data_IF_014747027249
#
_entry.id   IF_014747027249
#
_cell.length_a   1.000
_cell.length_b   1.000
_cell.length_c   1.000
_cell.angle_alpha   90.00
_cell.angle_beta   90.00
_cell.angle_gamma   90.00
#
_symmetry.space_group_name_H-M   'P 1'
#
loop_
_entity.id
_entity.type
_entity.pdbx_description
1 polymer ?
#
# COMPACT_ATOMS: atom_id res chain seq x y z
N UNK A 1 9.54 -6.73 -4.93
CA UNK A 1 10.56 -6.66 -5.61
C UNK A 1 11.62 -8.29 -5.64
N UNK A 2 12.15 -8.26 -4.02
CA UNK A 2 12.93 -9.58 -3.76
C UNK A 2 12.05 -10.86 -4.29
N UNK A 3 11.03 -11.41 -4.25
CA UNK A 3 10.12 -12.49 -4.50
C UNK A 3 10.16 -12.26 -6.48
N UNK A 4 10.10 -11.02 -6.71
CA UNK A 4 10.50 -11.27 -8.09
C UNK A 4 11.68 -11.23 -8.68
N UNK A 5 12.40 -11.06 -7.83
CA UNK A 5 13.97 -11.38 -8.31
C UNK A 5 14.38 -12.95 -7.52
N UNK A 6 13.14 -13.52 -7.49
CA UNK A 6 13.95 -14.72 -6.95
C UNK A 6 14.01 -15.37 -5.69
N UNK A 7 14.17 -14.18 -4.71
CA UNK A 7 14.23 -14.18 -3.22
C UNK A 7 13.22 -14.70 -2.35
N UNK A 8 13.32 -15.39 -1.57
CA UNK A 8 12.34 -15.56 -0.65
C UNK A 8 12.48 -15.20 1.17
N UNK A 9 11.46 -14.31 1.34
CA UNK A 9 11.22 -13.13 2.86
C UNK A 9 10.88 -14.44 3.75
N UNK A 10 11.61 -14.07 4.95
CA UNK A 10 11.29 -14.89 6.07
C UNK A 10 11.24 -14.56 7.08
N UNK A 11 10.44 -14.61 8.47
CA UNK A 11 10.65 -14.36 9.70
C UNK A 11 11.48 -15.69 10.46
N UNK A 12 12.44 -14.42 11.69
CA UNK A 12 12.74 -15.31 12.42
C UNK A 12 11.69 -14.78 13.91
N UNK A 13 11.11 -16.09 14.44
CA UNK A 13 10.51 -15.92 15.51
C UNK A 13 11.24 -15.20 16.75
N UNK A 14 12.01 -16.09 17.05
CA UNK A 14 12.95 -15.90 18.04
C UNK A 14 13.91 -14.41 18.04
N UNK A 15 14.01 -14.11 17.23
CA UNK A 15 14.62 -12.47 16.94
C UNK A 15 13.51 -11.52 17.29
N UNK A 16 13.00 -11.47 18.65
CA UNK A 16 11.94 -10.22 18.52
C UNK A 16 12.70 -8.60 19.24
N UNK A 17 12.53 -7.63 18.52
CA UNK A 17 12.72 -6.53 18.56
C UNK A 17 11.48 -5.62 19.15
N UNK A 18 11.80 -4.81 20.10
CA UNK A 18 10.91 -3.88 20.62
C UNK A 18 10.59 -2.33 19.60
N UNK A 19 10.02 -1.99 19.15
CA UNK A 19 9.91 -0.97 18.66
C UNK A 19 9.06 0.25 18.72
N UNK A 20 9.44 1.61 18.89
CA UNK A 20 8.45 2.82 18.83
C UNK A 20 7.80 2.99 18.00
N UNK A 21 7.00 2.39 17.81
CA UNK A 21 6.09 2.38 16.68
C UNK A 21 5.98 3.21 15.22
N UNK A 22 5.23 4.53 15.62
CA UNK A 22 5.44 5.53 14.93
C UNK A 22 6.52 7.01 15.39
N UNK A 23 7.30 6.34 16.36
CA UNK A 23 8.14 7.56 17.09
C UNK A 23 8.36 8.71 16.55
N UNK A 24 9.03 8.59 15.58
CA UNK A 24 8.86 9.73 14.48
C UNK A 24 7.94 10.85 13.95
N UNK A 25 6.81 10.38 14.15
CA UNK A 25 5.87 10.88 13.31
C UNK A 25 4.49 10.49 13.38
N UNK A 26 3.84 11.19 14.53
CA UNK A 26 2.40 11.23 14.91
C UNK A 26 1.21 10.37 14.50
N UNK A 27 0.75 9.62 14.45
CA UNK A 27 -0.20 9.21 13.48
C UNK A 27 -1.40 10.28 13.38
N UNK A 28 -1.76 11.14 13.83
CA UNK A 28 -2.67 11.93 13.31
C UNK A 28 -2.37 13.12 12.49
N UNK A 29 -0.97 13.04 12.04
CA UNK A 29 -0.04 13.87 11.43
C UNK A 29 -0.10 14.15 9.62
N UNK A 30 -0.66 15.12 9.04
CA UNK A 30 -0.81 15.48 7.70
C UNK A 30 0.19 14.96 6.81
N UNK A 31 1.35 15.10 7.55
CA UNK A 31 2.39 14.78 6.64
C UNK A 31 2.82 13.25 6.32
N UNK A 32 2.05 12.32 7.81
CA UNK A 32 2.11 11.12 7.29
C UNK A 32 1.40 10.62 6.57
N UNK A 33 -0.08 11.09 6.63
CA UNK A 33 -0.91 11.13 5.39
C UNK A 33 -0.32 11.17 3.90
N UNK A 34 0.10 12.12 3.77
CA UNK A 34 0.84 12.44 2.50
C UNK A 34 1.66 11.17 2.15
N UNK A 35 2.74 11.52 2.90
CA UNK A 35 4.03 10.04 2.98
C UNK A 35 3.19 8.33 2.98
N UNK A 36 1.98 8.11 3.03
CA UNK A 36 1.26 6.99 3.52
C UNK A 36 0.56 6.92 1.68
N UNK A 37 0.11 8.08 1.54
CA UNK A 37 -0.95 7.87 0.21
C UNK A 37 -0.21 8.22 -1.07
N UNK A 38 1.16 8.66 -1.15
CA UNK A 38 2.38 8.98 -1.84
C UNK A 38 3.03 7.77 -1.94
N UNK A 39 3.55 6.91 -1.20
CA UNK A 39 4.27 5.92 -1.01
C UNK A 39 3.43 4.73 -1.21
N UNK A 40 2.24 4.29 -1.04
CA UNK A 40 1.39 3.28 -1.44
C UNK A 40 1.10 3.51 -3.07
N UNK A 41 0.88 4.56 -2.88
CA UNK A 41 0.82 4.70 -5.04
C UNK A 41 2.07 4.42 -5.71
N UNK A 42 2.88 4.75 -5.12
CA UNK A 42 4.00 4.35 -5.90
C UNK A 42 4.13 2.69 -5.71
N UNK A 43 4.05 2.31 -4.75
CA UNK A 43 4.23 0.90 -4.40
C UNK A 43 3.69 -0.03 -5.26
N UNK A 44 2.08 0.38 -5.12
CA UNK A 44 1.36 -0.75 -6.11
C UNK A 44 1.96 -0.34 -7.53
N UNK A 45 2.03 0.87 -7.96
CA UNK A 45 2.53 1.32 -9.56
C UNK A 45 3.83 0.25 -9.94
N UNK A 46 4.52 0.21 -9.36
CA UNK A 46 5.60 -0.30 -9.56
C UNK A 46 5.82 -1.79 -9.19
N UNK A 47 4.96 -2.69 -8.58
CA UNK A 47 5.20 -3.90 -8.26
C UNK A 47 3.69 -4.45 -8.37
N UNK A 48 2.50 -3.95 -8.94
CA UNK A 48 1.60 -5.22 -9.76
C UNK A 48 1.72 -5.49 -10.66
N UNK A 49 1.39 -6.76 -11.18
CA UNK A 49 1.03 -7.76 -12.26
C UNK A 49 0.29 -7.16 -13.16
N UNK A 50 0.56 -6.70 -14.41
CA UNK A 50 -0.06 -5.96 -15.48
C UNK A 50 -1.59 -6.72 -15.62
N UNK A 51 -1.98 -7.93 -15.06
CA UNK A 51 -3.23 -8.46 -14.96
C UNK A 51 -4.08 -7.34 -14.03
N UNK A 52 -3.77 -7.26 -12.82
CA UNK A 52 -4.36 -6.91 -11.82
C UNK A 52 -4.33 -4.80 -11.71
N UNK A 53 -2.89 -4.51 -12.44
CA UNK A 53 -3.12 -3.46 -12.32
C UNK A 53 -4.00 -2.18 -12.89
N UNK A 54 -4.97 -2.73 -13.68
CA UNK A 54 -6.04 -1.38 -13.74
C UNK A 54 -7.32 -2.11 -12.77
N UNK A 55 -7.59 -2.48 -12.37
CA UNK A 55 -8.77 -3.12 -11.32
C UNK A 55 -7.95 -2.45 -9.97
N UNK A 56 -6.98 -2.71 -9.51
CA UNK A 56 -6.54 -2.66 -8.69
C UNK A 56 -6.28 -0.90 -8.30
N UNK A 57 -5.22 0.09 -9.09
CA UNK A 57 -5.54 1.37 -9.42
C UNK A 57 -6.89 2.05 -9.03
N UNK A 58 -7.54 1.53 -10.25
CA UNK A 58 -9.14 2.05 -10.28
C UNK A 58 -9.24 2.08 -8.61
N UNK A 59 -9.27 0.91 -8.06
CA UNK A 59 -10.01 0.46 -6.48
C UNK A 59 -9.15 1.33 -5.38
N UNK A 60 -8.50 1.88 -6.01
CA UNK A 60 -7.17 2.56 -4.99
C UNK A 60 -7.70 4.41 -4.95
N UNK A 61 -7.61 4.37 -6.33
CA UNK A 61 -7.67 5.81 -6.34
C UNK A 61 -9.88 6.32 -5.36
N UNK A 62 -10.58 5.36 -6.11
CA UNK A 62 -11.55 5.67 -5.52
C UNK A 62 -11.70 5.04 -3.72
N UNK A 63 -10.86 4.43 -3.12
CA UNK A 63 -10.78 4.40 -1.91
C UNK A 63 -9.60 5.09 -1.32
N UNK A 64 -8.79 6.49 -2.37
CA UNK A 64 -8.43 7.45 -1.49
C UNK A 64 -9.32 8.35 -1.49
N UNK A 65 -10.28 8.73 -2.56
CA UNK A 65 -11.13 9.69 -2.78
C UNK A 65 -12.01 9.99 -1.50
N UNK A 66 -12.76 8.37 -1.31
CA UNK A 66 -13.59 7.79 -0.30
C UNK A 66 -12.53 8.56 1.78
N UNK A 67 -11.22 8.32 1.44
CA UNK A 67 -10.93 8.60 2.58
C UNK A 67 -10.55 10.26 2.68
N UNK A 68 -10.36 10.64 1.47
CA UNK A 68 -10.14 12.45 1.38
C UNK A 68 -11.52 13.19 2.01
N UNK A 69 -12.59 12.49 1.36
CA UNK A 69 -13.96 13.04 1.86
C UNK A 69 -14.22 12.84 3.42
N UNK A 70 -13.57 11.25 4.02
CA UNK A 70 -13.98 11.52 5.29
C UNK A 70 -13.11 12.20 6.16
N UNK A 71 -11.94 12.76 5.84
CA UNK A 71 -10.63 13.85 5.96
C UNK A 71 -11.68 15.28 6.58
N UNK A 72 -12.49 15.18 5.52
CA UNK A 72 -13.63 16.64 5.18
C UNK A 72 -14.56 16.66 6.16
N UNK A 73 -15.43 15.42 6.21
CA UNK A 73 -16.00 15.76 7.18
C UNK A 73 -15.84 15.68 8.84
N UNK A 74 -14.70 15.12 8.46
CA UNK A 74 -13.93 15.20 10.04
C UNK A 74 -12.96 16.58 10.16
N UNK A 75 -13.97 17.94 9.63
CA UNK A 75 -12.75 18.96 9.50
C UNK A 75 -11.14 18.84 9.34
N UNK A 76 -10.87 17.50 9.16
CA UNK A 76 -9.60 17.61 8.67
C UNK A 76 -8.48 17.73 7.58
N UNK A 77 -8.82 19.36 6.90
CA UNK A 77 -8.54 19.79 5.96
C UNK A 77 -7.74 19.76 5.63
N UNK A 78 -6.26 19.88 6.25
CA UNK A 78 -4.73 19.53 5.84
C UNK A 78 -4.68 18.33 5.59
N UNK A 79 -5.34 17.39 6.29
CA UNK A 79 -4.79 15.55 5.99
C UNK A 79 -5.88 15.80 4.43
N UNK A 80 -6.94 16.12 4.32
CA UNK A 80 -7.83 16.09 2.86
C UNK A 80 -6.77 16.32 1.48
N UNK A 81 -6.02 17.74 1.99
CA UNK A 81 -5.22 18.41 0.82
C UNK A 81 -4.16 17.21 0.82
N UNK A 82 -3.44 16.86 1.51
CA UNK A 82 -2.27 15.96 1.78
C UNK A 82 -2.81 14.44 0.89
N UNK A 83 -4.11 14.09 0.56
CA UNK A 83 -4.04 13.15 -0.07
C UNK A 83 -4.22 13.34 -1.60
N UNK A 84 -4.56 14.82 -1.75
CA UNK A 84 -4.80 15.09 -3.40
C UNK A 84 -3.02 15.90 -3.46
N UNK A 85 -2.34 15.85 -2.79
CA UNK A 85 -0.99 16.25 -2.90
C UNK A 85 -0.26 15.08 -3.27
N UNK A 86 -0.31 14.04 -2.63
CA UNK A 86 0.01 12.67 -2.86
C UNK A 86 -0.40 12.04 -4.07
N UNK A 87 -1.56 12.92 -5.03
CA UNK A 87 -2.12 12.08 -6.40
C UNK A 87 -1.17 13.01 -7.26
N UNK A 88 -1.31 14.26 -6.62
CA UNK A 88 -0.54 15.11 -7.85
C UNK A 88 0.72 14.89 -8.26
N UNK A 89 1.78 14.58 -7.01
CA UNK A 89 2.79 14.09 -7.00
C UNK A 89 3.22 12.36 -7.45
N UNK A 90 2.63 11.60 -7.53
CA UNK A 90 2.11 10.37 -8.17
C UNK A 90 2.36 10.40 -9.58
N UNK A 91 1.34 11.52 -10.33
CA UNK A 91 1.27 11.79 -11.20
C UNK A 91 2.76 13.07 -12.18
N UNK A 92 2.82 13.70 -11.67
CA UNK A 92 4.45 14.33 -11.66
C UNK A 92 5.59 13.17 -11.85
N UNK A 93 4.87 12.21 -10.64
CA UNK A 93 6.77 10.89 -10.74
C UNK A 93 5.94 9.69 -11.94
N UNK A 94 5.40 9.77 -12.82
CA UNK A 94 4.64 9.03 -13.45
C UNK A 94 5.83 7.97 -14.31
N UNK A 95 6.21 9.07 -15.00
CA UNK A 95 7.10 9.19 -15.63
C UNK A 95 8.96 7.83 -15.26
N UNK A 96 9.44 8.60 -14.18
CA UNK A 96 10.07 7.73 -13.20
C UNK A 96 9.48 6.53 -12.92
N UNK A 97 8.49 6.23 -12.45
CA UNK A 97 8.05 5.01 -11.52
C UNK A 97 7.46 4.37 -13.40
N UNK A 98 7.52 4.47 -14.28
CA UNK A 98 7.67 3.90 -15.66
C UNK A 98 8.71 3.03 -15.99
N UNK A 99 9.66 3.83 -15.94
CA UNK A 99 11.07 3.24 -15.81
C UNK A 99 11.46 2.12 -14.90
N UNK A 100 11.41 2.56 -13.30
CA UNK A 100 11.25 1.09 -12.32
C UNK A 100 9.99 0.59 -12.16
N UNK A 101 8.88 0.26 -12.92
CA UNK A 101 7.81 -0.86 -13.15
C UNK A 101 8.88 -1.75 -13.87
N UNK A 102 9.39 -1.49 -15.32
CA UNK A 102 10.02 -1.88 -16.35
C UNK A 102 11.60 -2.63 -15.80
N UNK A 103 12.00 -2.03 -15.04
CA UNK A 103 13.15 -2.68 -14.10
C UNK A 103 12.75 -3.67 -13.17
N UNK A 104 11.57 -3.81 -12.73
CA UNK A 104 11.24 -4.18 -11.72
C UNK A 104 10.42 -6.18 -12.50
N UNK A 105 9.80 -6.03 -13.58
CA UNK A 105 9.05 -6.29 -14.93
C UNK A 105 10.73 -7.29 -15.11
N UNK A 106 11.56 -6.76 -15.48
CA UNK A 106 13.06 -7.56 -15.88
C UNK A 106 13.82 -8.31 -15.14
N UNK A 107 12.75 -8.32 -13.41
CA UNK A 107 13.47 -8.76 -12.28
C UNK A 107 13.47 -10.69 -12.87
N UNK A 108 12.31 -10.67 -13.47
CA UNK A 108 12.06 -12.62 -13.53
C UNK A 108 10.68 -12.81 -12.91
N UNK A 109 9.87 -13.75 -13.57
CA UNK A 109 8.72 -14.21 -12.87
C UNK A 109 8.79 -15.60 -12.28
N UNK A 110 9.73 -14.86 -10.84
CA UNK A 110 9.20 -16.36 -9.99
C UNK A 110 7.46 -16.11 -9.81
N UNK A 111 7.26 -16.90 -9.55
CA UNK A 111 5.23 -16.86 -9.13
C UNK A 111 5.45 -16.31 -8.15
N UNK A 112 4.24 -15.03 -8.35
CA UNK A 112 3.60 -14.84 -7.40
C UNK A 112 2.29 -15.76 -6.70
N UNK A 113 2.27 -16.52 -7.47
CA UNK A 113 1.13 -17.22 -6.32
C UNK A 113 1.76 -17.93 -5.48
N UNK A 114 0.15 -17.64 -4.28
CA UNK A 114 0.40 -18.15 -3.42
C UNK A 114 0.79 -17.03 -2.47
N UNK A 115 1.61 -16.12 -2.97
CA UNK A 115 1.89 -14.70 -2.12
C UNK A 115 1.16 -13.51 -1.47
N UNK A 116 0.06 -13.70 -2.15
CA UNK A 116 -0.98 -12.74 -2.04
C UNK A 116 -2.59 -13.04 -2.20
N UNK A 117 -2.81 -12.96 -1.19
CA UNK A 117 -3.99 -13.22 -0.17
C UNK A 117 -5.10 -12.68 -1.16
N UNK A 118 -6.51 -13.25 -2.25
CA UNK A 118 -7.72 -12.53 -2.29
C UNK A 118 -8.44 -12.50 -1.69
N UNK A 119 -8.56 -11.53 -0.68
CA UNK A 119 -8.93 -11.41 0.43
C UNK A 119 -8.97 -9.52 1.36
N UNK A 120 -9.64 -8.98 1.00
CA UNK A 120 -9.89 -7.52 1.25
C UNK A 120 -9.79 -8.04 2.99
N UNK A 121 -8.66 -7.15 3.23
CA UNK A 121 -8.03 -7.05 5.05
C UNK A 121 -8.93 -6.45 5.62
N UNK A 122 -9.41 -5.41 5.23
CA UNK A 122 -10.35 -4.06 5.62
C UNK A 122 -11.60 -4.96 5.90
N UNK A 123 -12.37 -5.72 5.14
CA UNK A 123 -13.80 -6.54 5.23
C UNK A 123 -13.48 -7.43 6.07
N UNK A 124 -12.63 -8.46 6.26
CA UNK A 124 -11.96 -9.19 6.94
C UNK A 124 -12.19 -8.63 8.94
N UNK A 125 -11.17 -7.64 8.75
CA UNK A 125 -11.09 -7.16 10.27
C UNK A 125 -12.43 -6.10 10.66
N UNK A 126 -13.18 -5.33 9.85
CA UNK A 126 -14.02 -4.28 10.47
C UNK A 126 -15.72 -5.17 9.92
N UNK A 127 -16.09 -5.71 9.01
CA UNK A 127 -17.00 -6.83 8.64
C UNK A 127 -16.78 -7.96 9.45
N UNK A 128 -16.00 -9.11 9.58
CA UNK A 128 -16.23 -10.76 9.97
C UNK A 128 -15.21 -10.26 11.06
N UNK A 129 -14.76 -9.33 11.67
CA UNK A 129 -13.98 -9.51 12.98
C UNK A 129 -12.61 -10.41 12.76
N UNK A 130 -12.15 -11.02 12.16
CA UNK A 130 -11.09 -11.48 11.79
C UNK A 130 -10.00 -10.45 12.16
N UNK A 131 -9.41 -11.11 13.27
CA UNK A 131 -8.25 -10.14 13.98
C UNK A 131 -6.30 -11.10 13.91
N UNK A 132 -6.62 -12.44 13.62
CA UNK A 132 -5.27 -13.15 13.18
C UNK A 132 -5.33 -13.49 11.94
N UNK A 133 -4.42 -13.71 11.24
CA UNK A 133 -3.70 -13.91 10.14
C UNK A 133 -4.37 -15.22 9.98
N UNK A 134 -4.31 -16.64 10.72
CA UNK A 134 -4.94 -17.70 10.69
C UNK A 134 -6.21 -17.60 10.54
N UNK A 135 -7.12 -16.85 11.51
CA UNK A 135 -8.69 -16.61 11.00
C UNK A 135 -8.83 -15.87 9.43
N UNK A 136 -7.82 -15.32 8.95
CA UNK A 136 -8.15 -14.50 7.22
C UNK A 136 -8.00 -16.13 6.57
N UNK A 137 -6.74 -16.34 6.71
CA UNK A 137 -6.81 -17.75 5.57
C UNK A 137 -7.15 -18.76 5.69
N UNK A 138 -7.96 -19.07 6.82
CA UNK A 138 -8.61 -20.54 7.28
C UNK A 138 -10.05 -20.27 6.94
#
# INVERSE_FOLDING_TARGET
RFHKAGYKVALVAEAVVYHIGGGTLPYNSPFKTYLNFRNGLFLLYKNLPDKDFRKIMLIRMVLDGVTSLFFLVKLQFRSAYMVLKAHIDFHRSKESLERKREETKKLGSASVEGLIIDRSIVYQFYIKRRRSFREIVG
#
